data_IF_034730735942
#
_entry.id   IF_034730735942
#
_cell.length_a   1.000
_cell.length_b   1.000
_cell.length_c   1.000
_cell.angle_alpha   90.00
_cell.angle_beta   90.00
_cell.angle_gamma   90.00
#
_symmetry.space_group_name_H-M   'P 1'
#
loop_
_entity.id
_entity.type
_entity.pdbx_description
1 polymer ?
#
# COMPACT_ATOMS: atom_id res chain seq x y z
N UNK A 1 -51.54 -29.34 0.19
CA UNK A 1 -49.88 -28.93 -0.27
C UNK A 1 -50.05 -29.01 -1.61
N UNK A 2 -49.85 -28.74 -2.65
CA UNK A 2 -49.23 -28.75 -3.94
C UNK A 2 -50.56 -28.66 -5.10
N UNK A 3 -50.71 -28.00 -5.36
CA UNK A 3 -51.43 -27.48 -6.65
C UNK A 3 -50.35 -26.17 -7.10
N UNK A 4 -49.77 -25.58 -8.52
CA UNK A 4 -50.04 -26.34 -9.76
C UNK A 4 -48.99 -25.50 -10.24
N UNK A 5 -48.44 -26.02 -11.62
CA UNK A 5 -47.72 -25.88 -12.49
C UNK A 5 -49.41 -25.59 -13.72
N UNK A 6 -49.24 -24.79 -14.24
CA UNK A 6 -48.34 -24.53 -15.88
C UNK A 6 -47.93 -23.19 -16.78
N UNK A 7 -47.29 -23.51 -17.59
CA UNK A 7 -46.70 -22.98 -18.73
C UNK A 7 -47.39 -21.62 -19.21
N UNK A 8 -47.01 -20.74 -19.96
CA UNK A 8 -47.90 -19.88 -20.55
C UNK A 8 -46.65 -18.83 -21.18
N UNK A 9 -46.71 -18.83 -22.41
CA UNK A 9 -45.94 -18.13 -23.30
C UNK A 9 -46.53 -17.00 -24.04
N UNK A 10 -45.85 -15.71 -23.61
CA UNK A 10 -46.03 -14.46 -24.59
C UNK A 10 -44.83 -13.51 -25.09
N UNK A 11 -44.51 -13.71 -26.04
CA UNK A 11 -43.66 -12.79 -26.74
C UNK A 11 -44.72 -11.61 -27.07
N UNK A 12 -44.39 -10.29 -26.82
CA UNK A 12 -44.51 -9.19 -27.75
C UNK A 12 -43.09 -8.10 -27.83
N UNK A 13 -42.87 -8.41 -29.59
CA UNK A 13 -41.99 -7.30 -29.34
C UNK A 13 -42.98 -5.82 -29.58
N UNK A 14 -42.03 -4.29 -28.81
CA UNK A 14 -42.50 -3.03 -30.17
C UNK A 14 -41.28 -2.18 -30.39
N UNK A 15 -40.96 -1.93 -31.28
CA UNK A 15 -39.66 -1.13 -31.67
C UNK A 15 -40.02 0.07 -31.89
N UNK A 16 -39.45 1.01 -31.23
CA UNK A 16 -39.93 2.54 -31.76
C UNK A 16 -38.59 3.26 -31.79
N UNK A 17 -37.95 3.94 -32.96
CA UNK A 17 -36.96 4.63 -33.41
C UNK A 17 -36.70 5.95 -33.47
N UNK A 18 -36.32 6.37 -33.09
CA UNK A 18 -35.48 7.76 -34.09
C UNK A 18 -34.63 8.76 -32.93
N UNK A 19 -33.31 8.78 -33.71
CA UNK A 19 -32.21 9.02 -34.48
C UNK A 19 -32.27 11.18 -34.05
N UNK A 20 -30.94 11.44 -34.72
CA UNK A 20 -29.66 11.86 -34.03
C UNK A 20 -29.65 13.77 -34.12
N UNK A 21 -28.32 13.92 -33.31
CA UNK A 21 -28.09 15.61 -33.70
C UNK A 21 -26.59 15.91 -33.78
N UNK A 22 -26.14 15.88 -34.24
CA UNK A 22 -24.39 16.85 -35.03
C UNK A 22 -23.95 17.79 -34.71
N UNK A 23 -22.37 17.65 -34.60
CA UNK A 23 -21.86 18.58 -34.83
C UNK A 23 -21.18 19.76 -33.76
N UNK A 24 -19.97 20.09 -33.75
CA UNK A 24 -19.41 20.87 -33.05
C UNK A 24 -18.97 22.23 -33.23
N UNK A 25 -18.30 22.98 -32.74
CA UNK A 25 -17.26 23.59 -33.19
C UNK A 25 -16.40 24.54 -31.69
N UNK A 26 -14.90 24.59 -32.05
CA UNK A 26 -13.93 25.23 -31.29
C UNK A 26 -14.01 26.38 -30.87
N UNK A 27 -13.12 26.31 -29.67
CA UNK A 27 -13.57 27.63 -29.11
C UNK A 27 -11.71 27.21 -28.11
N UNK A 28 -10.84 28.16 -28.32
CA UNK A 28 -9.35 27.93 -27.32
C UNK A 28 -9.53 28.69 -26.29
N UNK A 29 -8.97 28.35 -24.77
CA UNK A 29 -8.16 29.33 -24.36
C UNK A 29 -6.95 28.41 -23.77
N UNK A 30 -6.11 28.98 -24.24
CA UNK A 30 -4.72 28.74 -23.24
C UNK A 30 -4.72 29.17 -22.13
N UNK A 31 -4.64 27.89 -21.04
CA UNK A 31 -4.41 27.96 -19.54
C UNK A 31 -2.83 27.70 -19.41
N UNK A 32 -2.27 28.70 -19.68
CA UNK A 32 -0.52 28.44 -19.82
C UNK A 32 -1.00 28.45 -18.12
N UNK A 33 -0.96 27.42 -17.22
CA UNK A 33 -0.76 27.08 -15.79
C UNK A 33 0.63 26.67 -15.50
N UNK A 34 1.37 27.43 -15.70
CA UNK A 34 2.50 26.57 -14.55
C UNK A 34 1.94 26.00 -13.19
N UNK A 35 3.04 24.70 -13.58
CA UNK A 35 2.61 23.97 -12.18
C UNK A 35 3.66 24.20 -11.07
N UNK A 36 2.98 25.58 -10.46
CA UNK A 36 3.27 25.83 -9.40
C UNK A 36 3.41 24.99 -7.82
N UNK A 37 4.67 24.55 -7.63
CA UNK A 37 5.45 23.15 -6.95
C UNK A 37 4.30 23.50 -5.67
N UNK A 38 3.65 22.49 -5.86
CA UNK A 38 3.36 21.62 -4.53
C UNK A 38 3.20 20.43 -4.35
N UNK A 39 4.42 19.95 -4.42
CA UNK A 39 5.40 18.75 -4.77
C UNK A 39 5.37 17.98 -2.86
N UNK A 40 4.04 18.07 -2.31
CA UNK A 40 4.73 17.72 -0.90
C UNK A 40 3.75 16.32 -0.53
N UNK A 41 2.49 15.92 -1.60
CA UNK A 41 1.47 15.06 -1.41
C UNK A 41 1.42 13.96 -1.30
N UNK A 42 2.93 13.27 -1.90
CA UNK A 42 2.61 11.87 -1.74
C UNK A 42 4.03 11.25 -1.52
N UNK A 43 5.00 11.93 -0.48
CA UNK A 43 5.77 11.11 0.01
C UNK A 43 5.72 9.81 1.18
N UNK A 44 4.76 8.82 0.76
CA UNK A 44 4.75 7.74 1.07
C UNK A 44 6.68 7.12 1.13
N UNK A 45 7.15 7.37 2.45
CA UNK A 45 8.73 7.06 2.13
C UNK A 45 8.75 5.56 2.69
N UNK A 46 9.89 4.99 2.08
CA UNK A 46 10.59 3.68 2.87
C UNK A 46 11.01 4.08 4.28
N UNK A 47 11.24 2.92 4.54
CA UNK A 47 12.01 3.04 6.22
C UNK A 47 13.59 3.59 5.72
N UNK A 48 14.34 2.80 4.82
CA UNK A 48 15.91 3.22 4.75
C UNK A 48 15.45 4.84 4.34
N UNK A 49 16.36 5.83 4.71
CA UNK A 49 16.70 6.59 4.19
C UNK A 49 17.59 6.91 3.22
N UNK A 50 17.30 7.80 2.00
CA UNK A 50 17.89 7.90 1.10
C UNK A 50 19.69 8.21 1.37
N UNK A 51 20.11 7.82 0.31
CA UNK A 51 21.91 7.70 -0.02
C UNK A 51 22.14 8.86 0.81
N UNK A 52 22.82 9.23 1.63
CA UNK A 52 23.80 10.33 2.55
C UNK A 52 22.55 11.00 3.22
N UNK A 53 21.67 10.71 3.13
CA UNK A 53 20.67 11.05 4.67
C UNK A 53 20.94 10.33 6.20
N UNK A 54 20.85 10.92 7.29
CA UNK A 54 21.23 10.28 8.60
C UNK A 54 19.77 10.33 9.36
N UNK A 55 19.34 9.77 10.42
CA UNK A 55 18.18 10.40 11.24
C UNK A 55 19.04 11.71 12.41
N UNK A 56 18.46 12.41 12.28
CA UNK A 56 18.84 13.61 13.28
C UNK A 56 18.33 13.52 14.42
N UNK A 57 18.40 14.05 15.91
CA UNK A 57 18.39 13.98 17.26
C UNK A 57 17.27 14.69 17.63
N UNK A 58 16.37 15.24 16.95
CA UNK A 58 15.27 15.59 16.12
C UNK A 58 13.78 15.02 16.95
N UNK A 59 13.13 14.95 17.50
CA UNK A 59 11.95 13.72 18.26
C UNK A 59 11.60 12.99 17.33
N UNK A 60 11.16 13.57 16.03
CA UNK A 60 10.51 12.37 14.92
C UNK A 60 11.16 11.34 14.69
N UNK A 61 12.69 12.24 14.44
CA UNK A 61 13.88 11.64 13.78
C UNK A 61 13.61 10.04 14.69
N UNK A 62 14.15 10.63 15.80
CA UNK A 62 14.59 9.40 16.72
C UNK A 62 13.62 8.52 16.85
N UNK A 63 12.26 8.96 16.89
CA UNK A 63 11.49 7.90 16.83
C UNK A 63 11.30 7.12 15.85
N UNK A 64 11.50 7.62 14.41
CA UNK A 64 11.67 7.07 13.09
C UNK A 64 12.69 5.64 13.13
N UNK A 65 13.67 6.02 13.51
CA UNK A 65 14.61 5.35 13.64
C UNK A 65 14.57 4.19 15.01
N UNK A 66 14.04 4.76 15.97
CA UNK A 66 14.17 3.27 16.81
C UNK A 66 12.63 2.89 16.10
N UNK A 67 12.00 3.09 15.66
CA UNK A 67 11.01 2.53 14.78
C UNK A 67 11.38 1.07 13.64
N UNK A 68 12.48 1.81 13.18
CA UNK A 68 13.01 1.01 11.58
C UNK A 68 13.88 -0.09 12.73
N UNK A 69 14.41 0.01 13.51
CA UNK A 69 15.65 -0.04 14.31
C UNK A 69 15.14 -1.69 14.85
N UNK A 70 13.66 -1.41 15.39
CA UNK A 70 12.75 -2.65 16.12
C UNK A 70 11.70 -3.40 14.99
N UNK A 71 11.61 -3.05 14.20
CA UNK A 71 11.34 -3.92 12.81
C UNK A 71 12.59 -4.80 11.93
N UNK A 72 13.92 -4.07 11.59
CA UNK A 72 14.72 -5.11 11.48
C UNK A 72 15.54 -5.73 12.05
N UNK A 73 15.31 -5.67 13.74
CA UNK A 73 15.35 -6.90 14.71
C UNK A 73 14.28 -7.76 14.78
N UNK A 74 13.00 -7.31 14.19
CA UNK A 74 11.70 -8.38 14.48
C UNK A 74 12.15 -9.45 13.38
N UNK A 75 12.21 -8.61 11.85
CA UNK A 75 13.06 -9.17 10.89
C UNK A 75 14.07 -10.53 11.14
N UNK A 76 14.95 -9.99 11.38
CA UNK A 76 16.53 -10.85 12.01
C UNK A 76 15.48 -12.09 12.86
N UNK A 77 14.93 -11.91 13.88
CA UNK A 77 14.19 -12.76 14.87
C UNK A 77 13.23 -13.64 14.08
N UNK A 78 13.07 -13.62 12.71
CA UNK A 78 11.49 -13.84 12.44
C UNK A 78 11.57 -14.00 11.07
N UNK A 79 13.41 -14.38 10.65
CA UNK A 79 13.34 -14.47 9.12
C UNK A 79 12.68 -15.58 8.27
N UNK A 80 12.62 -17.03 9.18
CA UNK A 80 11.52 -17.54 7.90
C UNK A 80 10.18 -17.10 7.63
N UNK A 81 9.53 -16.33 8.77
CA UNK A 81 8.24 -15.95 8.11
C UNK A 81 8.52 -14.59 7.33
N UNK A 82 9.38 -13.79 7.44
CA UNK A 82 9.89 -12.59 6.54
C UNK A 82 10.12 -13.06 5.27
N UNK A 83 10.60 -14.37 5.05
CA UNK A 83 11.02 -15.09 4.00
C UNK A 83 9.51 -15.37 3.11
N UNK A 84 8.76 -15.76 3.67
CA UNK A 84 7.34 -16.59 3.30
C UNK A 84 6.70 -14.94 2.44
N UNK A 85 6.94 -13.84 3.75
CA UNK A 85 6.29 -12.71 3.27
C UNK A 85 6.83 -12.17 2.09
N UNK A 86 7.83 -12.02 2.14
CA UNK A 86 8.70 -11.61 0.68
C UNK A 86 8.13 -12.25 -0.47
N UNK A 87 8.24 -13.68 -0.41
CA UNK A 87 7.63 -14.80 -1.69
C UNK A 87 6.25 -13.89 -2.04
N UNK A 88 5.20 -14.04 -0.81
CA UNK A 88 3.88 -13.65 -1.52
C UNK A 88 3.57 -12.15 -1.69
N UNK A 89 4.24 -11.19 -1.33
CA UNK A 89 4.83 -10.22 -1.86
C UNK A 89 5.31 -9.89 -3.71
N UNK A 90 6.05 -10.59 -3.73
CA UNK A 90 6.49 -10.61 -4.80
C UNK A 90 5.75 -11.19 -5.92
N UNK A 91 4.96 -12.34 -5.63
CA UNK A 91 4.09 -13.18 -6.45
C UNK A 91 2.62 -12.05 -6.36
N UNK A 92 2.87 -11.03 -5.76
CA UNK A 92 1.43 -10.08 -5.63
C UNK A 92 1.91 -9.18 -6.77
N UNK A 93 3.16 -8.75 -6.98
CA UNK A 93 3.85 -7.59 -7.69
C UNK A 93 3.33 -8.37 -8.96
N UNK A 94 4.24 -9.46 -9.47
CA UNK A 94 4.26 -10.30 -11.01
C UNK A 94 2.34 -10.52 -10.86
N UNK A 95 1.49 -10.74 -10.38
CA UNK A 95 0.03 -10.99 -10.85
C UNK A 95 -0.65 -9.53 -10.46
N UNK A 96 0.10 -8.49 -10.08
CA UNK A 96 -0.92 -7.16 -10.05
C UNK A 96 -1.67 -7.15 -8.62
N UNK A 97 -1.92 -8.44 -8.18
CA UNK A 97 -2.63 -7.98 -6.97
C UNK A 97 -1.99 -7.05 -5.93
N UNK A 98 -3.32 -6.73 -4.93
CA UNK A 98 -3.34 -5.79 -3.97
C UNK A 98 -2.55 -6.94 -2.63
N UNK A 99 -1.61 -6.26 -1.86
CA UNK A 99 -1.20 -7.03 -0.78
C UNK A 99 -1.87 -5.71 0.49
N UNK A 100 -1.35 -6.49 1.86
CA UNK A 100 -1.21 -5.69 3.06
C UNK A 100 -0.53 -6.65 4.27
N UNK A 101 -0.05 -5.78 5.11
CA UNK A 101 1.21 -6.18 6.09
C UNK A 101 -0.38 -6.92 7.11
N UNK A 102 -1.41 -6.54 7.34
CA UNK A 102 -2.02 -6.89 8.32
C UNK A 102 -2.99 -7.99 7.27
N UNK A 103 -3.20 -8.61 6.11
CA UNK A 103 -3.03 -9.97 5.45
C UNK A 103 -1.87 -11.05 5.98
N UNK A 104 -0.78 -10.09 5.91
CA UNK A 104 0.57 -11.14 5.67
C UNK A 104 0.67 -11.90 7.13
N UNK A 105 0.19 -10.92 8.06
CA UNK A 105 0.49 -11.48 9.65
C UNK A 105 -0.76 -12.75 10.13
N UNK A 106 -2.09 -12.34 9.33
CA UNK A 106 -3.31 -13.48 9.68
C UNK A 106 -2.71 -14.22 8.82
N UNK A 107 -2.11 -14.77 7.79
CA UNK A 107 -1.55 -15.55 7.28
C UNK A 107 -0.50 -16.30 7.75
N UNK A 108 0.42 -15.63 8.26
CA UNK A 108 1.41 -16.20 9.32
C UNK A 108 0.78 -16.43 10.81
N UNK A 109 -0.54 -16.15 11.14
CA UNK A 109 -0.17 -17.05 12.43
C UNK A 109 -0.96 -18.13 11.75
N UNK A 110 -1.73 -18.25 10.68
CA UNK A 110 -2.42 -19.67 10.51
C UNK A 110 -1.66 -20.70 9.96
N UNK A 111 -0.11 -20.49 10.13
CA UNK A 111 0.94 -21.42 9.51
C UNK A 111 1.40 -22.05 10.94
N UNK A 112 1.02 -21.22 12.41
CA UNK A 112 1.34 -22.23 13.46
C UNK A 112 3.17 -21.75 13.39
N UNK A 113 3.52 -20.73 12.87
CA UNK A 113 5.24 -20.38 12.99
C UNK A 113 5.53 -20.29 14.55
N UNK A 114 6.70 -20.86 14.70
CA UNK A 114 7.51 -20.41 16.13
C UNK A 114 8.43 -19.36 15.21
N UNK A 115 8.55 -18.48 16.75
CA UNK A 115 9.94 -17.42 16.02
C UNK A 115 11.33 -18.25 16.57
N UNK A 116 12.53 -17.77 15.91
CA UNK A 116 13.80 -18.31 16.62
C UNK A 116 13.87 -18.51 18.29
N UNK A 117 13.48 -18.01 19.14
CA UNK A 117 12.92 -18.59 20.47
C UNK A 117 11.82 -19.16 21.06
N UNK A 118 11.45 -19.91 19.57
CA UNK A 118 10.23 -21.02 19.86
C UNK A 118 9.22 -20.12 20.73
N UNK A 119 8.22 -18.69 20.41
CA UNK A 119 7.63 -18.33 21.17
C UNK A 119 6.57 -17.92 19.92
N UNK A 120 5.28 -18.10 20.18
CA UNK A 120 3.97 -18.15 18.69
C UNK A 120 4.57 -16.87 18.00
N UNK A 121 4.78 -16.54 16.99
CA UNK A 121 4.78 -15.53 16.08
C UNK A 121 3.55 -14.25 15.90
N UNK A 122 4.23 -13.07 16.75
CA UNK A 122 3.13 -12.38 17.02
C UNK A 122 4.07 -10.82 16.27
N UNK A 123 3.45 -10.31 15.44
CA UNK A 123 3.56 -9.07 14.94
C UNK A 123 3.42 -8.27 15.76
N UNK A 124 3.26 -7.19 16.46
CA UNK A 124 3.19 -6.01 17.28
C UNK A 124 2.29 -4.64 15.82
N UNK A 125 1.49 -4.60 15.91
CA UNK A 125 0.99 -3.65 14.90
C UNK A 125 1.08 -2.26 14.64
N UNK A 126 2.22 -1.75 16.10
CA UNK A 126 3.07 -0.48 15.88
C UNK A 126 4.48 -0.56 14.67
N UNK A 127 4.69 -1.60 14.80
CA UNK A 127 5.60 -2.51 13.78
C UNK A 127 5.36 -2.43 12.33
N UNK A 128 4.07 -2.48 11.70
CA UNK A 128 3.17 -2.73 10.48
C UNK A 128 3.27 -2.04 9.64
N UNK A 129 3.43 -0.26 9.36
CA UNK A 129 3.70 0.47 9.30
C UNK A 129 5.36 0.48 8.36
N UNK A 130 6.11 0.43 9.54
CA UNK A 130 8.00 0.01 9.40
C UNK A 130 7.68 -1.34 8.31
N UNK A 131 7.36 -2.85 8.99
CA UNK A 131 7.50 -3.72 7.72
C UNK A 131 7.07 -3.00 6.55
N UNK A 132 5.67 -2.57 6.46
CA UNK A 132 5.57 -2.90 5.06
C UNK A 132 6.17 -2.00 4.24
N UNK A 133 6.87 -0.89 4.71
CA UNK A 133 8.36 0.07 3.83
C UNK A 133 9.09 -0.84 3.54
N UNK A 134 9.80 -1.30 4.71
CA UNK A 134 10.65 -2.64 4.36
C UNK A 134 10.48 -3.93 3.22
N UNK A 135 9.19 -4.20 3.21
CA UNK A 135 8.71 -5.17 1.97
C UNK A 135 8.86 -4.49 0.60
N UNK A 136 8.36 -2.98 0.70
CA UNK A 136 8.63 -2.13 -0.42
C UNK A 136 9.97 -1.63 -0.73
N UNK A 137 10.85 -1.85 0.43
CA UNK A 137 12.50 -1.47 -0.18
C UNK A 137 12.70 -2.57 -0.83
N UNK A 138 12.33 -3.95 0.10
CA UNK A 138 13.48 -5.38 -0.83
C UNK A 138 12.41 -6.01 -2.51
N UNK A 139 11.25 -4.89 -2.48
CA UNK A 139 10.02 -5.81 -3.54
C UNK A 139 9.75 -4.17 -3.89
N UNK A 140 10.51 -3.80 -5.24
CA UNK A 140 10.20 -2.65 -5.08
C UNK A 140 9.46 -2.16 -6.57
N UNK A 141 9.12 -3.35 -7.11
CA UNK A 141 7.79 -3.65 -8.17
C UNK A 141 6.26 -3.94 -7.27
N UNK A 142 6.45 -4.36 -6.12
CA UNK A 142 4.97 -4.47 -4.95
C UNK A 142 4.62 -2.91 -4.61
N UNK A 143 5.27 -1.81 -5.06
CA UNK A 143 4.89 -0.61 -4.26
C UNK A 143 3.66 -0.37 -4.87
N UNK A 144 3.33 -0.23 -5.96
CA UNK A 144 2.09 0.00 -6.30
C UNK A 144 0.62 -0.81 -5.84
N UNK A 145 1.22 -1.91 -5.46
CA UNK A 145 0.15 -2.76 -4.82
C UNK A 145 -0.31 -2.63 -3.26
N UNK A 146 0.23 -1.67 -2.41
CA UNK A 146 -0.15 -1.79 -1.43
C UNK A 146 -0.27 0.01 -1.25
N UNK A 147 -1.08 0.04 -0.14
CA UNK A 147 -1.37 1.48 0.58
C UNK A 147 -0.66 1.90 1.80
N UNK A 148 0.36 2.45 1.58
CA UNK A 148 1.29 2.67 2.90
C UNK A 148 0.46 3.90 3.47
N UNK A 149 0.00 3.41 4.94
CA UNK A 149 -0.46 4.66 5.71
C UNK A 149 0.51 5.50 6.25
N UNK A 150 0.13 6.91 6.46
CA UNK A 150 0.97 7.82 6.86
C UNK A 150 1.20 7.30 8.21
N UNK A 151 2.80 7.63 9.06
CA UNK A 151 3.36 6.53 9.79
C UNK A 151 4.42 8.09 10.30
N UNK A 152 5.07 7.57 11.55
CA UNK A 152 6.23 8.62 11.96
C UNK A 152 7.66 8.93 11.14
N UNK A 153 7.57 8.36 9.77
CA UNK A 153 8.89 8.40 8.62
C UNK A 153 8.57 9.58 8.67
N UNK A 154 7.15 9.99 7.96
CA UNK A 154 6.40 11.55 7.15
C UNK A 154 6.81 12.47 8.38
N UNK A 155 6.21 12.29 8.82
CA UNK A 155 7.23 13.39 10.15
C UNK A 155 8.88 13.75 10.41
N UNK A 156 9.10 12.39 10.70
CA UNK A 156 10.66 12.70 10.59
C UNK A 156 11.01 13.35 9.40
N UNK A 157 10.67 13.10 8.09
CA UNK A 157 11.26 13.73 7.27
C UNK A 157 11.38 15.30 6.60
N UNK A 158 9.83 15.48 7.12
CA UNK A 158 9.77 17.34 7.30
C UNK A 158 10.05 17.71 8.42
N UNK A 159 10.58 16.94 9.28
CA UNK A 159 11.73 17.96 10.42
C UNK A 159 12.66 17.59 9.81
N UNK A 160 13.24 17.21 9.19
CA UNK A 160 14.63 17.13 8.07
C UNK A 160 14.52 18.05 7.37
N UNK A 161 13.15 17.98 6.19
CA UNK A 161 13.51 19.32 5.41
C UNK A 161 13.80 21.08 6.05
N UNK A 162 12.91 21.12 7.03
CA UNK A 162 12.93 22.02 7.59
C UNK A 162 14.42 22.76 8.27
N UNK A 163 15.24 21.84 8.01
CA UNK A 163 16.89 22.29 8.69
C UNK A 163 17.22 22.59 7.32
N UNK A 164 17.41 22.42 6.08
CA UNK A 164 17.99 22.96 5.06
C UNK A 164 18.11 24.66 5.43
N UNK A 165 18.69 25.19 6.29
CA UNK A 165 19.13 26.65 6.36
C UNK A 165 20.08 26.30 6.04
#
# INVERSE_FOLDING_TARGET
>A
MREKDPRAVSSDQTETAQKPQSAAPEGGTSNDTTPTSSTVQNVRLYCCLPKGETYTEQPYNKKACALESRARAWLKANCVVWAKWVEEVEESARSGTRWSCQLLAEKARAYDLVDSNVEPFKVNNDLRPALARILCEEVPGARPYVELRTSIFERAYIERQNRVD
#
